data_IF_295858566354
#
_entry.id   IF_295858566354
#
_cell.length_a   1.000
_cell.length_b   1.000
_cell.length_c   1.000
_cell.angle_alpha   90.00
_cell.angle_beta   90.00
_cell.angle_gamma   90.00
#
_symmetry.space_group_name_H-M   'P 1'
#
loop_
_entity.id
_entity.type
_entity.pdbx_description
1 polymer ?
#
# COMPACT_ATOMS: atom_id res chain seq x y z
N UNK A 1 -6.31 17.02 6.13
CA UNK A 1 -6.88 16.77 7.44
C UNK A 1 -6.85 18.21 8.30
N UNK A 2 -7.55 18.05 9.50
CA UNK A 2 -7.68 19.63 10.40
C UNK A 2 -7.88 19.16 11.62
N UNK A 3 -7.29 19.77 12.56
CA UNK A 3 -7.29 19.51 14.16
C UNK A 3 -7.65 20.72 14.95
N UNK A 4 -8.21 20.74 16.10
CA UNK A 4 -8.55 22.03 16.97
C UNK A 4 -8.36 21.72 18.31
N UNK A 5 -7.66 22.56 19.08
CA UNK A 5 -7.16 22.52 20.19
C UNK A 5 -7.41 23.73 21.06
N UNK A 6 -8.08 23.47 22.32
CA UNK A 6 -8.97 24.58 23.03
C UNK A 6 -7.46 25.06 23.73
N UNK A 7 -7.60 26.81 24.17
CA UNK A 7 -6.45 27.22 24.51
C UNK A 7 -6.06 26.76 26.00
N UNK A 8 -7.36 26.73 26.50
CA UNK A 8 -7.27 26.08 28.10
C UNK A 8 -6.48 24.43 27.89
N UNK A 9 -6.89 23.46 27.24
CA UNK A 9 -6.24 22.33 27.17
C UNK A 9 -4.52 22.41 26.84
N UNK A 10 -4.31 23.45 25.65
CA UNK A 10 -2.93 23.83 25.62
C UNK A 10 -1.97 24.28 26.86
N UNK A 11 -2.90 24.97 27.55
CA UNK A 11 -2.62 25.80 29.04
C UNK A 11 -1.82 24.45 30.00
N UNK A 12 -3.20 23.43 30.25
CA UNK A 12 -3.16 22.47 31.02
C UNK A 12 -1.99 21.79 30.73
N UNK A 13 -0.85 21.35 32.28
CA UNK A 13 -0.16 20.52 32.08
C UNK A 13 -0.53 19.26 32.19
N UNK A 14 -1.17 18.67 31.25
CA UNK A 14 -1.25 17.39 30.99
C UNK A 14 -0.25 16.13 31.45
N UNK A 15 -0.03 15.26 32.23
CA UNK A 15 0.83 14.11 32.51
C UNK A 15 0.94 13.17 31.06
N UNK A 16 2.37 13.77 30.82
CA UNK A 16 2.85 12.46 29.66
C UNK A 16 3.02 13.58 28.00
N UNK A 17 2.32 14.33 28.45
CA UNK A 17 2.07 15.13 27.21
C UNK A 17 2.93 16.87 27.54
N UNK A 18 4.01 17.41 26.95
CA UNK A 18 3.95 18.86 26.94
C UNK A 18 3.73 19.88 25.79
N UNK A 19 3.25 19.52 24.83
CA UNK A 19 2.05 20.22 24.37
C UNK A 19 0.66 19.49 24.27
N UNK A 20 -0.61 19.68 23.76
CA UNK A 20 -1.24 19.32 23.63
C UNK A 20 -1.54 19.31 21.79
N UNK A 21 -1.36 20.76 21.59
CA UNK A 21 -1.29 20.70 20.30
C UNK A 21 -0.27 19.76 19.15
N UNK A 22 1.37 20.04 19.55
CA UNK A 22 2.10 19.51 19.05
C UNK A 22 1.56 18.20 19.07
N UNK A 23 1.05 17.47 20.04
CA UNK A 23 0.70 16.27 19.57
C UNK A 23 -0.27 15.80 18.83
N UNK A 24 -1.25 16.34 18.64
CA UNK A 24 -2.50 16.13 17.43
C UNK A 24 -1.96 16.69 15.93
N UNK A 25 -1.10 17.62 15.93
CA UNK A 25 -0.49 17.54 14.62
C UNK A 25 0.30 16.24 14.35
N UNK A 26 1.04 15.74 15.35
CA UNK A 26 1.76 14.53 14.26
C UNK A 26 0.60 13.53 14.61
N UNK A 27 0.28 13.36 15.02
CA UNK A 27 -1.20 12.22 15.43
C UNK A 27 -2.22 12.41 13.94
N UNK A 28 -2.32 13.57 13.11
CA UNK A 28 -2.97 14.33 11.86
C UNK A 28 -1.88 13.93 10.99
N UNK A 29 -0.63 13.61 11.05
CA UNK A 29 0.26 13.60 10.12
C UNK A 29 0.37 12.12 10.20
N UNK A 30 0.85 11.13 10.83
CA UNK A 30 0.26 10.19 11.07
C UNK A 30 -1.01 9.72 9.71
N UNK A 31 -1.72 9.85 10.48
CA UNK A 31 -3.22 9.63 9.63
C UNK A 31 -3.61 10.02 8.56
N UNK A 32 -2.79 11.42 8.01
CA UNK A 32 -2.58 11.46 6.68
C UNK A 32 -1.94 10.18 5.78
N UNK A 33 -0.55 10.37 6.61
CA UNK A 33 0.09 9.01 5.74
C UNK A 33 -0.36 7.78 5.33
N UNK A 34 -1.38 7.29 6.42
CA UNK A 34 -2.31 5.89 6.35
C UNK A 34 -3.38 6.46 5.43
N UNK A 35 -3.81 7.13 5.52
CA UNK A 35 -5.01 7.58 3.97
C UNK A 35 -4.36 7.55 2.78
N UNK A 36 -2.99 8.62 2.73
CA UNK A 36 -2.49 8.19 1.59
C UNK A 36 -1.98 7.03 1.23
N UNK A 37 -1.53 6.04 1.72
CA UNK A 37 -0.89 4.89 1.66
C UNK A 37 -2.18 3.80 1.24
N UNK A 38 -3.41 4.08 2.02
CA UNK A 38 -4.57 3.17 1.05
C UNK A 38 -4.75 4.14 0.07
N UNK A 39 -5.11 5.56 -0.25
CA UNK A 39 -5.48 5.68 -1.53
C UNK A 39 -4.39 5.30 -2.38
N UNK A 40 -3.10 5.19 -2.37
CA UNK A 40 -2.84 5.06 -3.34
C UNK A 40 -2.22 3.15 -3.80
N UNK A 41 -3.17 2.62 -2.82
CA UNK A 41 -3.00 1.49 -2.92
C UNK A 41 -4.52 0.53 -3.31
N UNK A 42 -5.61 1.51 -3.06
CA UNK A 42 -7.02 0.80 -3.21
C UNK A 42 -8.20 1.94 -3.53
N UNK A 43 -7.32 3.06 -3.78
CA UNK A 43 -8.44 3.88 -4.72
C UNK A 43 -9.00 3.30 -5.60
N UNK A 44 -10.91 3.37 -5.81
CA UNK A 44 -11.68 2.78 -6.59
C UNK A 44 -11.78 4.25 -7.64
N UNK A 45 -11.71 5.54 -7.49
CA UNK A 45 -12.69 6.43 -7.80
C UNK A 45 -11.44 7.82 -8.70
N UNK A 46 -11.50 7.60 -9.83
CA UNK A 46 -11.30 8.50 -11.01
C UNK A 46 -12.11 9.73 -11.07
N UNK A 47 -12.34 11.18 -10.41
CA UNK A 47 -13.29 12.32 -10.84
C UNK A 47 -12.13 12.98 -11.23
N UNK A 48 -12.47 13.04 -12.23
CA UNK A 48 -11.91 14.30 -13.38
C UNK A 48 -13.07 15.39 -13.44
N UNK A 49 -14.45 15.24 -13.02
CA UNK A 49 -15.64 16.04 -13.69
C UNK A 49 -15.09 16.97 -12.84
N UNK A 50 -15.39 18.28 -12.81
CA UNK A 50 -15.35 19.69 -12.34
C UNK A 50 -16.33 20.05 -11.26
N UNK A 51 -17.37 19.27 -10.37
CA UNK A 51 -18.33 19.22 -9.65
C UNK A 51 -18.00 17.97 -8.31
N UNK A 52 -17.24 17.31 -8.89
CA UNK A 52 -16.98 15.74 -7.93
C UNK A 52 -15.55 16.20 -7.36
N UNK A 53 -15.52 15.99 -5.88
CA UNK A 53 -13.73 15.93 -5.42
C UNK A 53 -12.60 15.20 -6.28
N UNK A 54 -11.61 15.33 -5.99
CA UNK A 54 -10.63 15.16 -7.20
C UNK A 54 -10.24 14.03 -6.57
N UNK A 55 -10.00 12.89 -6.97
CA UNK A 55 -9.40 11.42 -6.31
C UNK A 55 -8.41 10.95 -7.29
N UNK A 56 -7.78 10.15 -7.31
CA UNK A 56 -6.50 9.68 -8.07
C UNK A 56 -7.20 8.09 -8.27
N UNK A 57 -6.56 7.51 -9.24
CA UNK A 57 -6.64 6.04 -9.18
C UNK A 57 -5.27 5.24 -8.39
N UNK A 58 -5.70 3.87 -7.96
CA UNK A 58 -4.67 3.63 -7.14
C UNK A 58 -4.21 2.40 -8.29
N UNK A 59 -3.22 2.18 -7.70
CA UNK A 59 -2.23 0.82 -7.81
C UNK A 59 -3.51 -0.25 -8.93
N UNK A 60 -3.76 -0.93 -7.54
CA UNK A 60 -4.94 -2.13 -7.83
C UNK A 60 -6.30 -1.59 -9.21
N UNK A 61 -6.21 -0.67 -8.95
CA UNK A 61 -7.18 0.04 -9.80
C UNK A 61 -6.64 0.66 -11.49
N UNK A 62 -5.36 0.97 -11.88
CA UNK A 62 -4.64 0.86 -12.81
C UNK A 62 -4.09 -0.11 -13.71
N UNK A 63 -4.05 -1.20 -12.61
CA UNK A 63 -3.73 -2.44 -13.55
C UNK A 63 -5.39 -3.25 -14.38
N UNK A 64 -5.44 -2.57 -15.73
CA UNK A 64 -6.46 -3.48 -16.40
C UNK A 64 -6.32 -4.98 -17.68
N UNK A 65 -5.13 -4.70 -17.72
CA UNK A 65 -4.60 -5.68 -19.25
C UNK A 65 -4.53 -6.83 -18.56
N UNK A 66 -3.44 -7.26 -17.37
CA UNK A 66 -3.05 -8.45 -16.98
C UNK A 66 -3.56 -8.59 -15.34
N UNK A 67 -4.99 -8.29 -15.57
CA UNK A 67 -6.27 -8.66 -14.99
C UNK A 67 -6.95 -9.66 -14.61
N UNK A 68 -6.38 -10.66 -13.61
CA UNK A 68 -6.88 -12.70 -13.16
C UNK A 68 -8.09 -12.12 -12.51
N UNK A 69 -8.76 -12.78 -12.51
CA UNK A 69 -9.96 -13.11 -11.36
C UNK A 69 -10.13 -14.74 -11.00
N UNK A 70 -9.42 -15.30 -9.69
CA UNK A 70 -9.27 -16.28 -9.37
C UNK A 70 -10.80 -17.55 -9.15
N UNK A 71 -11.68 -16.60 -8.45
CA UNK A 71 -12.75 -16.98 -8.28
C UNK A 71 -13.10 -17.98 -7.07
N UNK A 72 -12.20 -17.17 -5.95
CA UNK A 72 -12.20 -17.93 -5.00
C UNK A 72 -11.42 -19.46 -5.18
N UNK A 73 -10.58 -19.24 -5.90
CA UNK A 73 -9.24 -20.30 -5.76
C UNK A 73 -8.27 -20.07 -5.05
N UNK A 74 -7.53 -20.85 -4.51
CA UNK A 74 -6.57 -20.79 -3.54
C UNK A 74 -5.16 -20.77 -4.42
N UNK A 75 -4.41 -19.53 -3.91
CA UNK A 75 -2.93 -19.34 -4.74
C UNK A 75 -2.11 -20.38 -4.70
N UNK A 76 -1.96 -21.11 -6.01
CA UNK A 76 -0.72 -21.66 -5.34
C UNK A 76 0.59 -21.43 -6.32
N UNK A 77 1.50 -22.20 -6.38
CA UNK A 77 3.29 -21.36 -7.12
C UNK A 77 3.13 -21.37 -8.52
N UNK A 78 2.13 -22.13 -9.42
CA UNK A 78 2.49 -22.47 -10.72
C UNK A 78 1.11 -20.85 -11.12
N UNK A 79 -0.06 -20.63 -10.21
CA UNK A 79 -0.90 -19.50 -10.46
C UNK A 79 -0.05 -18.14 -10.24
N UNK A 80 1.22 -18.33 -9.44
CA UNK A 80 1.80 -16.92 -9.19
C UNK A 80 2.81 -16.84 -10.70
N UNK A 81 3.44 -17.94 -11.06
CA UNK A 81 4.32 -17.89 -12.10
C UNK A 81 3.85 -17.53 -13.23
N UNK A 82 2.26 -18.08 -13.71
CA UNK A 82 1.38 -17.79 -14.62
C UNK A 82 1.14 -16.41 -14.82
N UNK A 83 0.86 -15.54 -13.45
CA UNK A 83 0.84 -14.09 -13.02
C UNK A 83 2.13 -13.28 -13.94
N UNK A 84 3.18 -14.16 -13.80
CA UNK A 84 4.49 -13.35 -13.77
C UNK A 84 4.58 -13.64 -15.57
N UNK A 85 4.64 -14.60 -16.14
CA UNK A 85 4.24 -15.25 -17.27
C UNK A 85 3.30 -14.42 -18.32
N UNK A 86 2.45 -14.16 -17.52
CA UNK A 86 1.70 -12.98 -18.54
C UNK A 86 2.48 -11.57 -18.57
N UNK A 87 2.64 -10.82 -17.92
CA UNK A 87 3.26 -9.63 -17.51
C UNK A 87 4.50 -9.64 -18.90
N UNK A 88 5.26 -10.96 -18.14
CA UNK A 88 6.66 -11.40 -19.62
C UNK A 88 6.38 -11.03 -20.92
N UNK A 89 4.76 -11.85 -21.05
CA UNK A 89 4.47 -12.01 -22.15
C UNK A 89 4.16 -10.12 -23.06
N UNK A 90 3.67 -9.59 -22.19
CA UNK A 90 3.62 -8.15 -22.58
C UNK A 90 5.15 -7.34 -22.74
N UNK A 91 5.89 -8.03 -22.24
CA UNK A 91 7.26 -7.17 -21.88
C UNK A 91 7.63 -6.34 -21.15
N UNK A 92 6.58 -6.80 -19.87
CA UNK A 92 7.21 -6.43 -18.59
C UNK A 92 8.18 -7.49 -17.36
N UNK A 93 8.75 -6.60 -16.39
CA UNK A 93 9.54 -7.98 -15.65
C UNK A 93 9.01 -7.44 -14.71
N UNK A 94 8.30 -7.88 -13.66
CA UNK A 94 7.75 -7.48 -12.21
C UNK A 94 8.90 -7.90 -11.19
N UNK A 95 9.03 -6.44 -10.54
CA UNK A 95 10.54 -6.92 -9.41
C UNK A 95 9.86 -6.93 -8.15
N UNK A 96 8.51 -6.27 -7.63
CA UNK A 96 8.11 -6.36 -5.95
C UNK A 96 6.24 -6.91 -6.46
N UNK A 97 6.09 -7.84 -5.82
CA UNK A 97 4.95 -8.42 -5.45
C UNK A 97 4.22 -7.81 -3.91
N UNK A 98 3.69 -7.02 -3.81
CA UNK A 98 2.10 -7.16 -2.97
C UNK A 98 1.25 -7.61 -2.75
N UNK A 99 1.37 -8.05 -1.43
CA UNK A 99 0.58 -9.28 -0.94
C UNK A 99 -0.33 -8.79 0.26
N UNK A 100 -1.24 -9.42 1.09
CA UNK A 100 -2.07 -9.43 2.27
C UNK A 100 -1.07 -10.80 3.00
N UNK A 101 -2.02 -10.35 4.49
CA UNK A 101 -1.33 -11.63 5.56
C UNK A 101 -1.42 -12.89 5.24
N UNK A 102 -2.85 -13.83 4.45
CA UNK A 102 -2.53 -14.30 4.27
C UNK A 102 -2.14 -15.05 3.00
N UNK A 103 -2.26 -14.54 1.43
CA UNK A 103 -1.31 -14.79 0.85
C UNK A 103 0.48 -14.44 1.10
N UNK A 104 0.95 -14.04 1.72
CA UNK A 104 1.94 -13.94 2.29
C UNK A 104 2.09 -15.43 2.99
N UNK A 105 1.62 -15.83 3.79
CA UNK A 105 1.61 -16.57 4.65
C UNK A 105 1.51 -18.16 3.36
N UNK A 106 0.96 -18.13 2.55
CA UNK A 106 0.72 -19.19 1.05
C UNK A 106 1.96 -19.65 0.87
N UNK A 107 2.71 -18.12 -0.01
CA UNK A 107 3.90 -18.43 -0.66
C UNK A 107 5.15 -18.47 0.22
N UNK A 108 4.59 -18.32 1.73
CA UNK A 108 6.35 -18.62 2.43
C UNK A 108 6.10 -20.23 2.50
N UNK A 109 4.71 -20.73 2.27
CA UNK A 109 4.46 -22.26 1.80
C UNK A 109 4.86 -23.16 1.05
N UNK A 110 4.67 -22.40 -0.06
CA UNK A 110 5.18 -22.82 -1.53
C UNK A 110 6.76 -23.30 -1.03
N UNK A 111 7.42 -23.14 -0.38
CA UNK A 111 8.88 -23.57 -0.48
C UNK A 111 9.20 -24.76 0.80
N UNK A 112 7.82 -25.44 0.94
CA UNK A 112 7.79 -26.72 2.08
C UNK A 112 8.19 -27.44 1.85
N UNK A 113 8.54 -27.65 0.54
CA UNK A 113 8.78 -28.80 0.20
C UNK A 113 10.00 -29.12 -0.54
N UNK A 114 10.85 -27.57 -0.84
CA UNK A 114 12.12 -27.34 -1.32
C UNK A 114 13.38 -26.96 0.02
N UNK A 115 14.22 -27.44 -0.57
CA UNK A 115 15.40 -26.76 0.40
C UNK A 115 15.53 -25.35 0.48
N UNK A 116 15.05 -24.90 2.06
CA UNK A 116 15.52 -23.67 2.12
C UNK A 116 16.77 -23.54 2.85
N UNK A 117 17.74 -22.76 1.31
CA UNK A 117 19.13 -22.89 2.26
C UNK A 117 18.95 -21.30 3.97
N UNK A 118 18.86 -22.01 4.94
CA UNK A 118 19.55 -21.09 5.57
C UNK A 118 20.52 -21.39 6.18
N UNK A 119 21.38 -20.17 6.68
CA UNK A 119 23.08 -20.10 6.88
C UNK A 119 22.96 -20.65 8.41
N UNK A 120 23.75 -21.79 8.11
CA UNK A 120 23.73 -22.91 9.44
C UNK A 120 24.40 -21.88 10.68
N UNK A 121 24.48 -20.72 10.67
CA UNK A 121 24.69 -20.13 11.73
C UNK A 121 24.04 -19.48 12.65
N UNK A 122 22.48 -19.22 11.64
CA UNK A 122 21.42 -18.82 12.60
C UNK A 122 20.10 -19.77 13.10
N UNK A 123 20.35 -19.60 13.88
CA UNK A 123 19.69 -21.08 15.28
C UNK A 123 18.33 -20.40 15.35
N UNK A 124 17.44 -19.61 14.47
CA UNK A 124 16.14 -18.99 14.20
C UNK A 124 15.81 -19.76 13.58
N UNK A 125 14.29 -20.13 13.60
CA UNK A 125 13.46 -20.74 12.84
C UNK A 125 12.85 -20.11 11.84
N UNK A 126 13.31 -19.92 10.47
CA UNK A 126 12.55 -19.26 9.72
C UNK A 126 11.61 -19.30 8.98
N UNK A 127 10.46 -19.20 8.42
CA UNK A 127 9.82 -19.63 7.55
C UNK A 127 9.05 -18.34 6.87
N UNK A 128 9.64 -17.44 6.82
CA UNK A 128 9.31 -16.02 6.20
C UNK A 128 10.08 -16.14 4.54
N UNK A 129 9.24 -15.88 3.51
CA UNK A 129 10.16 -15.48 2.27
C UNK A 129 9.82 -14.23 2.21
N UNK A 130 10.96 -13.62 1.63
CA UNK A 130 10.93 -12.43 1.52
C UNK A 130 11.53 -11.94 -0.16
N UNK A 131 11.83 -13.16 -0.43
CA UNK A 131 12.47 -12.93 -2.03
C UNK A 131 12.22 -14.28 -2.44
N UNK A 132 11.73 -14.20 -3.44
CA UNK A 132 11.64 -15.33 -4.33
C UNK A 132 12.27 -15.18 -5.74
N UNK A 133 12.60 -16.46 -5.79
CA UNK A 133 13.54 -16.68 -7.47
C UNK A 133 12.44 -17.53 -8.02
N UNK A 134 12.00 -17.00 -9.75
CA UNK A 134 11.14 -17.44 -10.35
C UNK A 134 11.83 -17.72 -11.85
N UNK A 135 11.41 -18.48 -12.42
CA UNK A 135 11.64 -18.84 -14.25
C UNK A 135 11.81 -17.27 -14.62
N UNK A 136 11.04 -16.66 -14.00
CA UNK A 136 11.36 -14.76 -14.86
C UNK A 136 11.98 -13.81 -14.25
N UNK A 137 12.24 -14.73 -13.22
CA UNK A 137 13.25 -13.75 -12.33
C UNK A 137 13.04 -13.17 -10.88
N UNK A 138 14.01 -12.58 -9.79
CA UNK A 138 14.16 -12.53 -8.50
C UNK A 138 12.67 -11.23 -8.02
N UNK A 139 12.03 -11.83 -7.36
CA UNK A 139 10.96 -11.28 -6.77
C UNK A 139 11.49 -10.71 -5.34
N UNK A 140 10.74 -9.47 -4.96
CA UNK A 140 10.35 -9.14 -3.73
C UNK A 140 9.06 -9.55 -3.30
N UNK A 141 8.94 -9.80 -2.40
CA UNK A 141 7.50 -9.81 -1.48
C UNK A 141 6.91 -8.80 -0.78
N UNK A 142 6.23 -7.92 -0.35
CA UNK A 142 5.99 -7.38 0.49
C UNK A 142 4.42 -6.98 0.90
N UNK A 143 4.34 -7.55 2.44
CA UNK A 143 3.16 -7.60 2.95
C UNK A 143 2.75 -6.06 2.94
N UNK A 144 1.34 -5.89 2.36
CA UNK A 144 0.73 -4.63 2.83
C UNK A 144 -1.02 -5.05 3.27
N UNK A 145 -1.28 -4.29 3.98
CA UNK A 145 -2.30 -4.02 4.76
C UNK A 145 -3.58 -3.48 4.12
N UNK A 146 -3.24 -2.83 3.41
CA UNK A 146 -4.81 -2.23 2.31
C UNK A 146 -4.15 -2.59 1.06
N UNK A 147 -4.16 -4.27 0.79
CA UNK A 147 -4.65 -4.40 -0.92
C UNK A 147 -5.48 -5.39 -0.56
N UNK A 148 -5.85 -6.28 0.52
CA UNK A 148 -7.28 -6.51 0.80
C UNK A 148 -8.18 -5.94 1.90
N UNK A 149 -9.60 -6.16 1.29
CA UNK A 149 -10.53 -5.69 2.35
C UNK A 149 -10.30 -6.25 3.24
N UNK A 150 -10.97 -5.17 4.58
CA UNK A 150 -11.39 -6.01 6.22
C UNK A 150 -12.83 -6.85 5.71
N UNK A 151 -12.93 -8.08 5.86
CA UNK A 151 -13.88 -8.81 5.71
C UNK A 151 -14.53 -9.43 4.66
N UNK A 152 -13.14 -8.94 3.53
CA UNK A 152 -13.46 -9.92 2.27
C UNK A 152 -12.33 -11.00 2.46
N UNK A 153 -13.35 -11.69 1.95
CA UNK A 153 -12.42 -13.59 1.61
C UNK A 153 -11.87 -13.34 0.28
N UNK A 154 -11.69 -12.43 -0.13
CA UNK A 154 -11.11 -12.03 -1.52
C UNK A 154 -10.01 -11.47 -1.86
N UNK A 155 -8.98 -12.39 -1.42
CA UNK A 155 -7.64 -12.33 -1.25
C UNK A 155 -7.12 -11.56 -2.61
N UNK A 156 -6.47 -10.26 -2.43
CA UNK A 156 -5.90 -9.95 -3.90
C UNK A 156 -4.60 -10.05 -4.15
N UNK A 157 -3.69 -9.77 -5.52
CA UNK A 157 -1.80 -9.85 -5.20
C UNK A 157 -1.42 -9.02 -5.81
N UNK A 158 -0.76 -8.45 -6.56
CA UNK A 158 -0.50 -7.27 -7.00
C UNK A 158 1.31 -6.68 -7.25
N UNK A 159 1.50 -7.59 -8.87
CA UNK A 159 3.11 -7.60 -8.85
C UNK A 159 3.43 -6.24 -9.82
N UNK A 160 4.32 -5.31 -9.28
CA UNK A 160 4.89 -4.33 -10.35
C UNK A 160 6.38 -4.41 -11.01
N UNK A 161 6.47 -3.65 -11.98
CA UNK A 161 7.70 -3.35 -12.20
C UNK A 161 7.72 -1.69 -11.83
N UNK A 162 8.74 -1.92 -10.65
CA UNK A 162 9.27 -0.61 -10.05
C UNK A 162 9.14 0.42 -10.20
N UNK A 163 10.43 0.04 -11.56
CA UNK A 163 10.75 1.63 -12.38
C UNK A 163 9.69 2.35 -13.63
N UNK A 164 8.38 1.53 -13.54
CA UNK A 164 6.85 1.86 -14.16
C UNK A 164 6.46 2.63 -13.61
N UNK A 165 6.50 3.01 -11.73
CA UNK A 165 5.84 3.45 -11.00
C UNK A 165 6.16 4.68 -10.31
N UNK A 166 5.92 5.80 -10.19
CA UNK A 166 6.19 6.57 -9.18
C UNK A 166 4.92 7.79 -8.66
N UNK A 167 5.30 8.13 -7.30
CA UNK A 167 4.52 8.89 -6.66
C UNK A 167 4.72 10.30 -6.75
N UNK A 168 4.26 11.11 -7.69
CA UNK A 168 4.04 12.25 -8.08
C UNK A 168 3.65 13.24 -7.10
N UNK A 169 4.34 14.23 -6.54
CA UNK A 169 3.83 14.70 -5.55
C UNK A 169 3.74 16.41 -6.12
N UNK A 170 2.67 16.85 -6.10
CA UNK A 170 2.37 18.73 -5.91
C UNK A 170 2.76 19.41 -5.03
N UNK A 171 1.84 18.93 -4.09
CA UNK A 171 2.54 19.46 -2.90
C UNK A 171 3.14 18.83 -1.50
N UNK A 172 3.75 18.56 -1.02
CA UNK A 172 4.05 18.02 0.27
C UNK A 172 3.79 18.10 1.38
N UNK A 173 3.34 16.91 1.78
CA UNK A 173 2.69 17.38 3.12
C UNK A 173 2.92 18.31 3.85
N UNK A 174 2.33 19.37 4.43
CA UNK A 174 2.69 20.10 5.03
C UNK A 174 1.46 20.91 6.37
N UNK A 175 2.20 21.23 7.50
CA UNK A 175 0.91 22.08 8.30
C UNK A 175 0.80 23.29 8.19
N UNK A 176 -0.43 23.80 8.08
CA UNK A 176 -0.15 24.84 8.39
C UNK A 176 -1.66 25.41 8.80
N UNK A 177 -1.17 26.65 9.77
CA UNK A 177 -1.86 27.37 10.85
C UNK A 177 -3.43 27.89 10.50
N UNK A 178 -4.38 27.78 10.87
CA UNK A 178 -5.32 28.64 10.65
C UNK A 178 -5.84 29.48 11.38
N UNK A 179 -6.67 30.50 11.45
CA UNK A 179 -6.69 31.35 11.56
C UNK A 179 -7.81 31.49 13.17
N UNK A 180 -7.46 32.07 14.13
CA UNK A 180 -8.26 32.15 15.22
C UNK A 180 -9.49 32.41 15.02
N UNK A 181 -10.71 31.53 15.40
CA UNK A 181 -12.11 32.23 15.32
C UNK A 181 -12.82 31.78 16.81
N UNK A 182 -11.81 32.08 17.65
CA UNK A 182 -12.33 31.64 19.13
C UNK A 182 -11.36 31.21 19.94
N UNK A 183 -11.46 30.96 21.14
CA UNK A 183 -10.54 30.57 22.00
C UNK A 183 -10.00 29.06 21.75
N UNK A 184 -9.35 28.98 20.50
CA UNK A 184 -8.33 27.84 19.97
C UNK A 184 -7.34 27.65 18.91
N UNK A 185 -6.98 26.86 19.38
CA UNK A 185 -5.66 26.43 18.02
C UNK A 185 -6.04 25.85 17.09
N UNK A 186 -6.29 26.25 16.03
CA UNK A 186 -6.57 25.08 13.82
C UNK A 186 -5.57 24.99 13.82
N UNK A 187 -5.30 23.94 13.62
CA UNK A 187 -4.07 23.60 12.04
C UNK A 187 -4.93 23.12 11.14
N UNK A 188 -3.85 22.70 9.68
CA UNK A 188 -4.78 21.55 9.28
C UNK A 188 -3.49 20.79 8.53
N UNK A 189 -3.57 19.62 8.12
CA UNK A 189 -2.60 18.93 7.34
C UNK A 189 -2.75 19.55 5.96
N UNK A 190 -2.15 19.27 4.78
CA UNK A 190 -2.11 19.92 3.50
C UNK A 190 -1.20 19.08 2.56
N UNK A 191 -1.27 18.12 1.94
CA UNK A 191 -0.67 17.70 0.71
C UNK A 191 -1.78 17.05 -0.39
N UNK A 192 -1.12 16.98 -1.59
CA UNK A 192 -1.01 16.51 -2.91
C UNK A 192 -0.59 15.64 -3.73
N UNK A 193 -0.71 14.39 -4.13
CA UNK A 193 -0.30 13.45 -4.89
C UNK A 193 -0.82 12.90 -5.20
N UNK A 194 -0.50 12.08 -6.12
CA UNK A 194 -1.04 11.03 -7.10
C UNK A 194 0.29 9.59 -7.32
N UNK A 195 -0.46 8.67 -8.18
CA UNK A 195 0.35 8.03 -8.68
C UNK A 195 0.19 8.42 -9.88
N UNK A 196 1.64 8.11 -10.68
CA UNK A 196 2.04 8.16 -11.73
C UNK A 196 2.46 7.04 -12.60
N UNK A 197 1.74 6.23 -13.50
CA UNK A 197 1.63 5.04 -13.88
C UNK A 197 2.65 4.87 -15.64
N UNK A 198 3.32 4.76 -15.73
CA UNK A 198 3.97 4.29 -16.97
C UNK A 198 3.64 3.64 -17.64
N UNK A 199 3.39 2.60 -17.57
CA UNK A 199 3.55 1.05 -18.31
C UNK A 199 2.66 0.15 -17.53
N UNK A 200 1.12 -0.19 -17.66
CA UNK A 200 0.54 -0.97 -16.83
C UNK A 200 0.79 -1.95 -17.42
N UNK A 201 0.83 -2.59 -18.54
CA UNK A 201 1.10 -4.09 -18.97
C UNK A 201 2.36 -4.59 -18.58
N UNK A 202 2.83 -4.21 -17.54
CA UNK A 202 4.55 -4.08 -17.19
C UNK A 202 4.10 -4.74 -16.00
N UNK A 203 2.62 -5.03 -15.40
CA UNK A 203 2.34 -5.17 -14.20
C UNK A 203 1.52 -6.16 -14.02
N UNK A 204 0.60 -7.01 -13.05
CA UNK A 204 -0.15 -8.06 -13.11
C UNK A 204 -0.96 -7.82 -11.96
N UNK A 205 -2.09 -8.57 -11.92
CA UNK A 205 -3.14 -8.54 -11.30
C UNK A 205 -4.24 -9.65 -10.58
N UNK A 206 -3.78 -10.38 -9.76
CA UNK A 206 -4.55 -11.09 -9.50
C UNK A 206 -5.74 -11.12 -8.06
N UNK A 207 -6.94 -11.17 -8.19
CA UNK A 207 -7.84 -10.77 -7.77
C UNK A 207 -8.69 -12.43 -7.06
N UNK A 208 -9.42 -12.55 -6.24
CA UNK A 208 -10.58 -12.74 -5.32
C UNK A 208 -10.07 -14.45 -5.34
N UNK A 209 -8.68 -14.37 -4.95
CA UNK A 209 -8.27 -15.93 -4.13
C UNK A 209 -9.24 -15.99 -2.61
N UNK A 210 -9.04 -16.88 -2.57
CA UNK A 210 -9.03 -17.48 -1.55
C UNK A 210 -8.33 -17.95 -0.44
#
# INVERSE_FOLDING_TARGET
MSFNVSATADASNTAGMAKQYAYEMDKAMKEWSNDAEFALMRSTVISTSGSALRSMTSLKASITTNATSQSGVSLSENTLNDYLGTAWDQGGNPDEVYVGKTLKRRISGFTAGNTKFVDSTDKRLVNAVDVYESDFGIIKLFKHRYITQSGDNNLDIVGIQSDKFRVATLRSPQHVSLAKTGDATKGMIVGELTLEFLAENSSFKGTAHL
#
